data_IF_357828729106
#
_entry.id   IF_357828729106
#
_cell.length_a   1.000
_cell.length_b   1.000
_cell.length_c   1.000
_cell.angle_alpha   90.00
_cell.angle_beta   90.00
_cell.angle_gamma   90.00
#
_symmetry.space_group_name_H-M   'P 1'
#
loop_
_entity.id
_entity.type
_entity.pdbx_description
1 polymer ?
#
# COMPACT_ATOMS: atom_id res chain seq x y z
N UNK A 1 -9.60 -19.48 12.94
CA UNK A 1 -9.10 -18.97 11.59
C UNK A 1 -9.60 -17.65 11.81
N UNK A 2 -8.47 -16.42 11.87
CA UNK A 2 -8.94 -15.54 11.44
C UNK A 2 -9.59 -14.96 10.23
N UNK A 3 -10.50 -14.36 10.15
CA UNK A 3 -11.11 -14.13 8.88
C UNK A 3 -11.21 -12.33 8.63
N UNK A 4 -10.74 -11.80 7.51
CA UNK A 4 -11.17 -10.45 7.58
C UNK A 4 -11.57 -9.87 6.30
N UNK A 5 -12.81 -9.35 6.11
CA UNK A 5 -14.06 -9.21 5.31
C UNK A 5 -13.00 -7.80 4.58
N UNK A 6 -12.83 -8.07 2.96
CA UNK A 6 -12.40 -7.26 2.20
C UNK A 6 -13.33 -6.73 1.12
N UNK A 7 -13.65 -5.61 0.96
CA UNK A 7 -14.48 -5.25 -0.60
C UNK A 7 -13.31 -4.43 -1.59
N UNK A 8 -13.18 -4.84 -2.58
CA UNK A 8 -12.42 -4.96 -3.47
C UNK A 8 -12.98 -3.92 -5.06
N UNK A 9 -12.71 -3.06 -5.19
CA UNK A 9 -13.15 -1.93 -5.64
C UNK A 9 -12.59 -2.01 -6.93
N UNK A 10 -11.19 -2.14 -6.77
CA UNK A 10 -9.80 -1.98 -7.87
C UNK A 10 -10.32 -2.65 -9.19
N UNK A 11 -9.55 -2.35 -10.48
CA UNK A 11 -9.74 -3.28 -11.55
C UNK A 11 -8.73 -4.22 -11.53
N UNK A 12 -7.60 -4.32 -10.18
CA UNK A 12 -6.74 -5.37 -10.06
C UNK A 12 -7.63 -6.89 -9.27
N UNK A 13 -7.04 -8.10 -8.85
CA UNK A 13 -7.53 -9.06 -8.55
C UNK A 13 -7.27 -9.01 -6.95
N UNK A 14 -7.76 -9.58 -6.01
CA UNK A 14 -7.73 -9.49 -4.68
C UNK A 14 -6.12 -9.51 -4.19
N UNK A 15 -5.54 -8.99 -3.08
CA UNK A 15 -4.15 -9.65 -3.05
C UNK A 15 -4.15 -10.72 -1.87
N UNK A 16 -2.94 -11.27 -2.61
CA UNK A 16 -2.69 -12.70 -2.23
C UNK A 16 -1.58 -12.69 -1.52
N UNK A 17 -1.04 -14.02 -0.68
CA UNK A 17 0.34 -14.19 -0.70
C UNK A 17 0.91 -14.78 -2.15
N UNK A 18 2.63 -13.75 -1.95
CA UNK A 18 2.81 -14.76 -3.57
C UNK A 18 3.54 -15.98 -2.86
N UNK A 19 3.92 -16.56 -2.02
CA UNK A 19 4.50 -17.31 -1.61
C UNK A 19 3.31 -18.22 -0.34
N UNK A 20 3.52 -19.26 -0.44
CA UNK A 20 3.25 -19.65 1.37
C UNK A 20 3.46 -19.28 2.07
N UNK A 21 4.96 -19.09 2.56
CA UNK A 21 5.83 -18.47 4.06
C UNK A 21 5.74 -17.37 4.10
N UNK A 22 5.52 -16.17 2.72
CA UNK A 22 5.41 -14.78 2.88
C UNK A 22 4.23 -14.32 3.96
N UNK A 23 4.76 -13.67 4.20
CA UNK A 23 4.23 -12.56 5.72
C UNK A 23 3.12 -11.93 5.51
N UNK A 24 3.57 -11.21 4.18
CA UNK A 24 2.59 -10.22 3.78
C UNK A 24 2.29 -10.37 2.69
N UNK A 25 1.21 -9.73 1.78
CA UNK A 25 0.59 -9.14 0.64
C UNK A 25 0.91 -8.24 0.24
N UNK A 26 1.07 -8.14 -1.27
CA UNK A 26 1.54 -7.18 -2.11
C UNK A 26 -0.32 -6.59 -2.75
N UNK A 27 -0.03 -4.64 -2.42
CA UNK A 27 -1.43 -4.20 -2.64
C UNK A 27 -0.76 -3.41 -3.55
N UNK A 28 -1.85 -2.91 -4.40
CA UNK A 28 -1.66 -2.20 -6.04
C UNK A 28 -2.24 -1.29 -5.92
N UNK A 29 -1.52 -0.05 -6.64
CA UNK A 29 -2.00 1.51 -6.64
C UNK A 29 -3.49 1.05 -8.19
N UNK A 30 -4.46 2.04 -7.29
CA UNK A 30 -5.68 1.99 -8.40
C UNK A 30 -5.87 3.01 -9.05
N UNK A 31 -4.84 2.84 -10.63
CA UNK A 31 -4.70 3.94 -10.74
C UNK A 31 -5.06 3.93 -12.35
N UNK A 32 -5.72 5.15 -12.91
CA UNK A 32 -6.15 4.92 -14.52
C UNK A 32 -4.89 5.33 -15.25
N UNK A 33 -3.81 5.93 -14.62
CA UNK A 33 -2.62 6.70 -15.29
C UNK A 33 -1.82 6.72 -14.77
N UNK A 34 -0.44 6.45 -14.83
CA UNK A 34 0.51 6.57 -13.67
C UNK A 34 0.87 7.87 -12.82
N UNK A 35 1.14 8.23 -11.71
CA UNK A 35 1.76 8.82 -11.07
C UNK A 35 3.24 9.03 -11.38
N UNK A 36 3.64 10.62 -11.29
CA UNK A 36 5.06 10.59 -11.43
C UNK A 36 5.41 11.72 -10.21
N UNK A 37 6.21 11.22 -9.27
CA UNK A 37 6.99 11.74 -8.24
C UNK A 37 8.13 12.22 -8.46
N UNK A 38 8.37 13.81 -8.21
CA UNK A 38 9.57 13.82 -8.09
C UNK A 38 10.67 14.02 -7.03
N UNK A 39 11.57 14.27 -6.56
CA UNK A 39 12.12 13.53 -5.42
C UNK A 39 11.90 14.69 -4.44
N UNK A 40 11.52 14.48 -3.32
CA UNK A 40 11.17 14.46 -2.16
C UNK A 40 9.64 14.87 -2.30
N UNK A 41 8.94 14.93 -3.01
CA UNK A 41 7.67 14.69 -3.60
C UNK A 41 6.75 13.68 -2.90
N UNK A 42 5.20 13.78 -1.98
CA UNK A 42 4.88 12.30 -1.58
C UNK A 42 3.34 12.76 -2.63
N UNK A 43 2.56 11.14 -2.12
CA UNK A 43 1.36 11.10 -2.81
C UNK A 43 0.30 10.18 -2.21
N UNK A 44 -0.84 10.32 -2.23
CA UNK A 44 -2.02 9.51 -1.49
C UNK A 44 -1.93 8.89 -2.62
N UNK A 45 -1.77 7.35 -2.79
CA UNK A 45 -2.00 6.60 -3.91
C UNK A 45 -3.35 5.02 -3.50
N UNK A 46 -4.47 5.60 -4.31
CA UNK A 46 -6.19 4.54 -3.74
C UNK A 46 -5.73 3.06 -3.82
N UNK A 47 -5.95 2.49 -3.50
CA UNK A 47 -6.03 0.98 -3.40
C UNK A 47 -7.22 0.61 -4.14
N UNK A 48 -8.44 0.66 -3.72
CA UNK A 48 -9.60 0.46 -4.24
C UNK A 48 -9.93 -0.55 -2.96
N UNK A 49 -9.61 -0.33 -1.39
CA UNK A 49 -9.24 -1.74 -1.13
C UNK A 49 -10.01 -1.28 0.12
N UNK A 50 -11.23 -2.00 0.67
CA UNK A 50 -11.98 -2.31 1.81
C UNK A 50 -11.72 -2.67 2.82
N UNK A 51 -11.44 -2.93 3.81
CA UNK A 51 -11.29 -3.97 4.77
C UNK A 51 -11.86 -3.90 6.51
N UNK A 52 -12.26 -4.92 6.49
CA UNK A 52 -12.89 -4.96 7.79
C UNK A 52 -12.20 -5.50 8.93
N UNK A 53 -11.32 -5.22 10.16
CA UNK A 53 -10.46 -6.12 10.63
C UNK A 53 -11.06 -6.27 12.12
N UNK A 54 -11.67 -7.21 12.65
CA UNK A 54 -11.90 -7.86 13.87
C UNK A 54 -11.12 -7.26 14.79
N UNK A 55 -11.88 -6.68 15.97
CA UNK A 55 -11.38 -6.39 17.23
C UNK A 55 -10.37 -7.08 18.09
N UNK A 56 -9.21 -6.00 18.46
CA UNK A 56 -8.09 -6.21 19.25
C UNK A 56 -7.16 -6.85 17.74
N UNK A 57 -7.35 -6.46 16.80
CA UNK A 57 -5.96 -6.24 15.58
C UNK A 57 -6.36 -5.05 14.57
N UNK A 58 -4.85 -4.99 13.88
CA UNK A 58 -4.36 -4.28 13.24
C UNK A 58 -4.37 -4.59 11.57
N UNK A 59 -4.28 -3.85 10.86
CA UNK A 59 -3.30 -4.42 9.32
C UNK A 59 -1.62 -3.11 9.54
N UNK A 60 -0.78 -3.59 8.97
CA UNK A 60 0.04 -2.41 9.15
C UNK A 60 0.46 -2.47 7.51
N UNK A 61 1.15 -1.30 7.14
CA UNK A 61 0.97 -0.92 5.68
C UNK A 61 2.64 -0.65 5.78
N UNK A 62 3.48 -1.72 4.86
CA UNK A 62 5.06 -1.16 4.71
C UNK A 62 5.43 -1.23 3.31
N UNK A 63 6.33 -0.89 3.20
CA UNK A 63 7.11 0.20 1.64
C UNK A 63 7.86 -1.79 1.38
N UNK A 64 7.88 -2.08 0.54
CA UNK A 64 8.54 -2.73 -0.43
C UNK A 64 10.06 -2.45 -0.41
N UNK A 65 10.95 -3.55 -0.42
CA UNK A 65 12.71 -3.36 0.09
C UNK A 65 13.38 -3.12 -1.34
N UNK A 66 12.43 -3.59 -2.24
CA UNK A 66 12.89 -3.54 -3.53
C UNK A 66 12.89 -2.42 -4.43
N UNK A 67 11.03 -1.66 -4.42
CA UNK A 67 11.48 -0.34 -4.07
C UNK A 67 12.20 0.85 -3.85
N UNK A 68 12.70 0.67 -2.04
CA UNK A 68 12.99 1.66 -1.37
C UNK A 68 14.69 1.60 -1.67
N UNK A 69 15.17 0.28 -2.08
CA UNK A 69 16.59 0.33 -2.49
C UNK A 69 17.00 0.68 -4.14
N UNK A 70 15.82 0.73 -5.04
CA UNK A 70 16.21 0.67 -6.30
C UNK A 70 15.76 2.02 -6.54
N UNK A 71 14.87 2.57 -6.08
CA UNK A 71 13.89 3.95 -6.79
C UNK A 71 13.89 4.86 -5.55
N UNK A 72 14.52 4.74 -4.10
CA UNK A 72 13.92 5.43 -3.17
C UNK A 72 12.63 5.92 -2.75
N UNK A 73 11.98 4.68 -3.40
CA UNK A 73 10.22 5.13 -2.90
C UNK A 73 10.00 4.09 -1.42
N UNK A 74 9.39 4.77 -0.67
CA UNK A 74 8.80 4.21 0.82
C UNK A 74 7.57 4.91 1.26
N UNK A 75 6.84 4.45 2.40
CA UNK A 75 6.10 4.93 2.86
C UNK A 75 6.00 5.87 3.77
N UNK A 76 5.61 6.86 3.61
CA UNK A 76 6.14 7.97 4.08
C UNK A 76 5.82 7.84 5.80
N UNK A 77 4.80 7.63 6.18
CA UNK A 77 4.22 6.87 7.30
C UNK A 77 4.02 5.30 7.87
N UNK A 78 5.84 5.21 7.49
CA UNK A 78 5.72 3.50 7.44
C UNK A 78 6.20 3.17 8.78
N UNK A 79 5.66 1.72 9.93
CA UNK A 79 4.40 1.79 9.57
C UNK A 79 2.78 2.11 9.59
N UNK A 80 2.18 1.97 8.55
CA UNK A 80 0.90 2.92 8.26
C UNK A 80 0.26 2.13 8.98
N UNK A 81 -0.70 2.23 10.50
CA UNK A 81 -1.77 1.70 10.83
C UNK A 81 -3.17 1.24 10.07
N UNK A 82 -3.58 0.72 9.91
CA UNK A 82 -5.46 0.71 9.85
C UNK A 82 -5.93 0.03 10.98
N UNK A 83 -6.71 1.04 11.44
CA UNK A 83 -7.46 0.15 12.95
C UNK A 83 -8.50 -0.26 12.49
N UNK A 84 -9.04 -1.40 13.51
CA UNK A 84 -9.98 -1.99 13.40
C UNK A 84 -11.24 -1.37 13.29
N UNK A 85 -11.90 -0.28 13.50
CA UNK A 85 -12.49 0.38 13.18
C UNK A 85 -12.70 1.72 12.03
N UNK A 86 -11.57 1.24 11.31
CA UNK A 86 -11.36 2.04 9.81
C UNK A 86 -12.21 1.29 8.98
N UNK A 87 -13.21 2.14 8.19
CA UNK A 87 -13.89 1.17 7.43
C UNK A 87 -13.89 2.68 5.60
N UNK A 88 -12.62 3.31 5.72
CA UNK A 88 -12.60 3.92 4.51
C UNK A 88 -11.53 3.27 3.38
N UNK A 89 -11.35 3.84 2.40
CA UNK A 89 -10.53 3.48 1.22
C UNK A 89 -8.93 2.81 2.10
N UNK A 90 -8.13 2.02 1.65
CA UNK A 90 -7.09 1.63 2.20
C UNK A 90 -5.97 2.68 1.02
N UNK A 91 -5.54 3.85 1.45
CA UNK A 91 -4.57 4.39 0.30
C UNK A 91 -3.30 4.56 1.22
N UNK A 92 -2.61 4.32 -0.04
CA UNK A 92 -0.90 4.57 0.53
C UNK A 92 -0.48 5.93 0.51
N UNK A 93 0.12 6.69 1.28
CA UNK A 93 0.80 7.83 1.35
C UNK A 93 2.49 7.18 0.96
N UNK A 94 2.64 7.60 -0.71
CA UNK A 94 4.08 7.28 -0.67
C UNK A 94 5.34 8.29 -1.02
N UNK A 95 6.51 8.37 -0.98
CA UNK A 95 7.31 9.16 -0.92
C UNK A 95 8.39 8.74 -1.65
N UNK A 96 8.94 9.76 -2.37
CA UNK A 96 9.95 9.53 -3.28
C UNK A 96 11.58 10.55 -3.11
N UNK A 97 12.43 9.96 -1.96
CA UNK A 97 13.54 9.82 -1.16
C UNK A 97 14.89 9.95 -2.01
N UNK A 98 14.20 9.05 -3.37
CA UNK A 98 15.74 9.82 -4.06
C UNK A 98 16.49 11.33 -4.81
N UNK A 99 17.63 11.29 -5.19
CA UNK A 99 17.83 12.22 -5.28
C UNK A 99 17.76 13.18 -6.96
N UNK A 100 18.01 12.11 -7.93
CA UNK A 100 17.21 12.43 -9.32
C UNK A 100 16.28 11.74 -9.90
N UNK A 101 15.92 12.55 -10.40
CA UNK A 101 15.11 12.23 -11.40
C UNK A 101 13.67 11.76 -11.08
N UNK A 102 12.50 11.44 -11.69
CA UNK A 102 10.87 11.47 -11.26
C UNK A 102 10.83 9.82 -11.38
N UNK A 103 10.24 9.24 -10.25
CA UNK A 103 9.48 8.08 -9.93
C UNK A 103 8.17 8.17 -10.84
N UNK A 104 7.86 6.71 -11.11
CA UNK A 104 6.55 6.44 -12.01
C UNK A 104 5.96 5.22 -10.97
N UNK A 105 5.00 5.68 -10.45
CA UNK A 105 4.07 4.40 -9.73
C UNK A 105 2.84 3.91 -10.29
#
# INVERSE_FOLDING_TARGET
MLKVQIINKSKHPLAAYATELSAGMDIRANLNEPISLAPMQRCLVPTGLYIALPEGFEAQVRPRSGLAIKKGITVLNSPGTIDADYRGEVCIILVNLSEIGRAHV
#
